data_IF_716080249105
#
_entry.id   IF_716080249105
#
_cell.length_a   1.000
_cell.length_b   1.000
_cell.length_c   1.000
_cell.angle_alpha   90.00
_cell.angle_beta   90.00
_cell.angle_gamma   90.00
#
_symmetry.space_group_name_H-M   'P 1'
#
loop_
_entity.id
_entity.type
_entity.pdbx_description
1 polymer ?
#
# COMPACT_ATOMS: atom_id res chain seq x y z
N UNK A 1 9.95 -18.16 -1.74
CA UNK A 1 9.08 -18.73 -1.96
C UNK A 1 7.69 -18.55 -2.60
N UNK A 2 6.81 -19.88 -2.56
CA UNK A 2 6.15 -19.32 -3.43
C UNK A 2 4.78 -18.25 -2.33
N UNK A 3 5.22 -18.48 -1.30
CA UNK A 3 3.90 -17.42 -0.73
C UNK A 3 4.65 -16.45 -0.65
N UNK A 4 5.56 -15.52 -0.89
CA UNK A 4 5.90 -13.92 -1.16
C UNK A 4 5.69 -13.77 -2.70
N UNK A 5 5.99 -14.46 -3.63
CA UNK A 5 5.48 -14.36 -5.18
C UNK A 5 3.94 -14.21 -5.06
N UNK A 6 3.23 -15.01 -3.84
CA UNK A 6 1.50 -14.84 -4.05
C UNK A 6 0.83 -13.28 -3.47
N UNK A 7 2.07 -13.18 -2.12
CA UNK A 7 1.86 -11.53 -1.77
C UNK A 7 2.23 -10.54 -3.12
N UNK A 8 3.24 -10.68 -3.64
CA UNK A 8 3.64 -9.56 -4.78
C UNK A 8 2.68 -9.46 -5.79
N UNK A 9 1.77 -10.73 -5.81
CA UNK A 9 0.57 -11.13 -7.75
C UNK A 9 -0.11 -9.81 -6.51
N UNK A 10 -0.51 -10.01 -5.00
CA UNK A 10 -1.65 -9.07 -4.64
C UNK A 10 -1.67 -7.55 -4.98
N UNK A 11 -0.29 -7.39 -4.18
CA UNK A 11 0.17 -6.07 -4.50
C UNK A 11 0.57 -5.32 -6.09
N UNK A 12 0.54 -6.92 -7.02
CA UNK A 12 0.47 -6.14 -8.40
C UNK A 12 -0.78 -5.54 -8.56
N UNK A 13 -1.65 -6.47 -8.53
CA UNK A 13 -3.57 -6.36 -8.71
C UNK A 13 -4.26 -4.96 -8.33
N UNK A 14 -3.22 -4.58 -6.99
CA UNK A 14 -3.60 -3.49 -6.37
C UNK A 14 -3.11 -2.22 -7.39
N UNK A 15 -1.99 -2.35 -7.42
CA UNK A 15 -1.20 -1.21 -8.62
C UNK A 15 -2.06 -1.16 -9.80
N UNK A 16 -2.36 -2.29 -10.35
CA UNK A 16 -3.14 -2.42 -11.61
C UNK A 16 -4.51 -1.46 -11.32
N UNK A 17 -5.35 -2.44 -10.30
CA UNK A 17 -6.34 -1.49 -9.58
C UNK A 17 -6.81 0.13 -9.85
N UNK A 18 -5.57 0.29 -9.02
CA UNK A 18 -5.22 1.85 -9.32
C UNK A 18 -5.16 2.70 -10.08
N UNK A 19 -4.48 1.84 -11.33
CA UNK A 19 -4.33 2.78 -12.66
C UNK A 19 -5.80 2.51 -13.73
N UNK A 20 -6.66 1.08 -13.31
CA UNK A 20 -8.09 1.43 -13.61
C UNK A 20 -8.83 2.42 -13.37
N UNK A 21 -8.79 2.43 -11.90
CA UNK A 21 -9.87 3.55 -11.08
C UNK A 21 -9.15 4.74 -10.80
N UNK A 22 -7.71 5.00 -11.42
CA UNK A 22 -7.56 6.72 -11.55
C UNK A 22 -7.93 7.60 -10.54
N UNK A 23 -7.58 7.01 -8.79
CA UNK A 23 -8.17 7.86 -7.96
C UNK A 23 -7.85 9.56 -7.96
N UNK A 24 -6.86 9.86 -8.92
CA UNK A 24 -6.57 11.34 -8.82
C UNK A 24 -7.55 11.90 -10.26
N UNK A 25 -8.52 11.23 -11.06
CA UNK A 25 -9.49 11.61 -11.07
C UNK A 25 -10.87 11.64 -10.61
N UNK A 26 -11.28 11.21 -9.51
CA UNK A 26 -11.82 10.90 -8.83
C UNK A 26 -12.27 11.96 -7.68
N UNK A 27 -10.80 12.67 -7.67
CA UNK A 27 -9.96 13.74 -6.87
C UNK A 27 -10.38 15.41 -7.30
N UNK A 28 -10.25 14.72 -8.62
CA UNK A 28 -10.52 16.17 -9.61
C UNK A 28 -11.89 16.90 -10.24
N UNK A 29 -12.82 15.36 -9.98
CA UNK A 29 -14.36 15.20 -10.16
C UNK A 29 -15.34 15.87 -8.94
N UNK A 30 -14.35 15.77 -7.91
CA UNK A 30 -15.15 16.28 -6.48
C UNK A 30 -15.95 15.27 -5.82
N UNK A 31 -15.68 13.63 -6.39
CA UNK A 31 -16.14 12.46 -5.88
C UNK A 31 -15.52 11.80 -4.43
N UNK A 32 -15.73 12.85 -3.67
CA UNK A 32 -15.03 12.57 -2.31
C UNK A 32 -14.92 11.21 -1.95
N UNK A 33 -16.83 10.81 -1.44
CA UNK A 33 -16.92 9.54 -1.23
C UNK A 33 -16.46 8.22 -1.50
N UNK A 34 -16.44 8.14 -3.28
CA UNK A 34 -16.28 7.10 -3.98
C UNK A 34 -14.66 6.99 -3.82
N UNK A 35 -14.04 8.20 -3.64
CA UNK A 35 -12.27 8.47 -3.40
C UNK A 35 -11.99 7.69 -1.71
N UNK A 36 -12.98 8.57 -1.03
CA UNK A 36 -12.70 8.20 0.66
C UNK A 36 -12.38 6.53 0.37
N UNK A 37 -13.67 5.57 -0.18
CA UNK A 37 -14.29 4.04 -0.12
C UNK A 37 -12.81 3.60 -0.93
N UNK A 38 -12.78 4.19 -1.96
CA UNK A 38 -11.36 3.28 -2.66
C UNK A 38 -10.02 3.24 -1.65
N UNK A 39 -9.62 4.78 -1.57
CA UNK A 39 -8.44 4.87 -0.20
C UNK A 39 -8.38 4.10 0.60
N UNK A 40 -9.85 3.64 1.43
CA UNK A 40 -9.62 2.98 2.94
C UNK A 40 -9.73 1.89 2.12
N UNK A 41 -10.09 0.89 0.95
CA UNK A 41 -9.93 -0.37 0.63
C UNK A 41 -7.92 -0.23 0.59
N UNK A 42 -7.68 0.61 -0.42
CA UNK A 42 -5.90 0.40 -0.51
C UNK A 42 -5.27 0.12 0.94
N UNK A 43 -5.80 1.34 1.86
CA UNK A 43 -5.00 1.06 3.41
C UNK A 43 -5.15 -0.40 4.11
N UNK A 44 -6.93 -0.60 3.91
CA UNK A 44 -6.60 -2.31 4.55
C UNK A 44 -5.81 -3.44 4.08
N UNK A 45 -5.66 -2.88 2.58
CA UNK A 45 -5.07 -4.34 1.63
C UNK A 45 -3.28 -3.91 2.32
N UNK A 46 -2.62 -2.74 2.18
CA UNK A 46 -1.73 -2.55 2.77
C UNK A 46 -1.09 -3.11 4.07
N UNK A 47 -2.37 -3.12 4.84
CA UNK A 47 -1.90 -3.84 6.52
C UNK A 47 -2.48 -5.08 6.07
N UNK A 48 -3.05 -5.85 5.71
CA UNK A 48 -2.98 -7.08 5.55
C UNK A 48 -1.84 -7.86 5.09
N UNK A 49 -0.84 -6.95 3.51
CA UNK A 49 -0.08 -7.48 3.33
C UNK A 49 1.09 -7.03 4.34
N UNK A 50 1.36 -6.43 5.20
CA UNK A 50 2.24 -6.04 6.25
C UNK A 50 2.27 -6.75 7.38
N UNK A 51 0.93 -7.87 7.52
CA UNK A 51 0.97 -8.68 8.32
C UNK A 51 1.47 -10.19 7.81
N UNK A 52 1.36 -10.51 6.14
CA UNK A 52 1.45 -11.41 5.30
C UNK A 52 2.87 -11.25 5.62
N UNK A 53 3.88 -10.13 5.21
CA UNK A 53 5.28 -10.00 5.02
C UNK A 53 5.73 -10.36 6.80
N UNK A 54 5.17 -9.99 7.47
CA UNK A 54 5.72 -10.52 8.71
C UNK A 54 7.04 -11.45 8.96
N UNK A 55 7.02 -12.38 8.69
CA UNK A 55 8.01 -13.59 8.63
C UNK A 55 9.01 -13.45 7.82
N UNK A 56 8.93 -12.91 6.87
CA UNK A 56 10.18 -12.12 6.30
C UNK A 56 10.85 -11.06 6.07
N UNK A 57 9.97 -9.87 6.47
CA UNK A 57 10.43 -8.79 6.54
C UNK A 57 9.79 -8.02 7.80
N UNK A 58 10.20 -8.62 8.59
CA UNK A 58 9.51 -7.93 10.08
C UNK A 58 9.77 -6.59 10.49
N UNK A 59 10.82 -6.03 10.20
CA UNK A 59 11.20 -4.12 10.35
C UNK A 59 10.66 -3.50 9.09
N UNK A 60 10.13 -4.23 7.83
CA UNK A 60 9.23 -3.30 6.72
C UNK A 60 7.99 -3.15 7.56
N UNK A 61 6.90 -4.80 8.04
CA UNK A 61 6.29 -5.05 8.51
C UNK A 61 5.88 -3.77 9.24
N UNK A 62 6.17 -3.87 10.23
CA UNK A 62 6.08 -2.54 11.84
C UNK A 62 6.19 -1.45 11.11
N UNK A 63 6.91 -0.92 9.86
CA UNK A 63 6.78 -0.12 9.29
C UNK A 63 5.66 0.69 8.70
N UNK A 64 4.93 -0.58 8.01
CA UNK A 64 4.00 -0.12 7.78
C UNK A 64 2.54 0.18 8.66
N UNK A 65 2.80 -0.92 9.66
CA UNK A 65 1.68 -1.40 10.57
C UNK A 65 1.61 0.07 11.44
N UNK A 66 2.66 1.05 11.93
CA UNK A 66 2.85 2.37 12.16
C UNK A 66 2.23 3.63 11.24
N UNK A 67 2.88 3.27 9.91
CA UNK A 67 2.15 4.69 9.48
C UNK A 67 0.80 4.38 9.37
N UNK A 68 -0.02 3.39 8.57
CA UNK A 68 -0.94 3.04 8.34
C UNK A 68 -2.45 2.67 9.28
N UNK A 69 -1.85 2.50 10.96
CA UNK A 69 -2.37 2.57 11.78
C UNK A 69 -3.10 3.85 12.54
N UNK A 70 -2.66 4.62 12.38
CA UNK A 70 -2.61 5.83 12.49
C UNK A 70 -4.29 6.80 12.54
N UNK A 71 -4.84 7.61 12.95
CA UNK A 71 -5.48 8.27 13.03
C UNK A 71 -5.65 9.59 11.61
N UNK A 72 -3.96 9.57 11.39
CA UNK A 72 -4.05 10.24 10.13
C UNK A 72 -2.39 9.42 9.88
N UNK A 73 -2.90 9.39 8.71
CA UNK A 73 -1.45 8.28 7.75
C UNK A 73 -0.71 10.15 7.11
N UNK A 74 0.53 9.75 8.05
CA UNK A 74 1.45 10.92 7.31
C UNK A 74 2.60 9.89 6.52
N UNK A 75 3.39 11.45 5.49
CA UNK A 75 4.14 10.60 4.79
C UNK A 75 5.70 10.41 5.07
N UNK A 76 5.57 8.80 5.41
CA UNK A 76 7.06 8.42 5.70
C UNK A 76 8.33 8.40 4.70
N UNK A 77 9.21 8.11 5.19
CA UNK A 77 10.37 7.37 4.26
C UNK A 77 9.74 6.74 3.42
N UNK A 78 11.04 6.65 2.52
CA UNK A 78 10.61 5.28 1.38
C UNK A 78 10.87 4.24 1.88
N UNK A 79 10.11 3.33 1.95
CA UNK A 79 10.44 2.08 2.61
C UNK A 79 11.29 1.11 1.80
N UNK A 80 12.11 0.85 0.84
CA UNK A 80 12.47 0.61 0.02
C UNK A 80 13.52 1.25 -0.90
N UNK A 81 14.36 2.14 -0.06
CA UNK A 81 15.12 3.38 -1.25
C UNK A 81 16.40 2.32 -2.42
N UNK A 82 16.34 2.96 -3.51
CA UNK A 82 16.98 2.34 -4.69
C UNK A 82 18.25 2.36 -4.45
N UNK A 83 19.11 1.48 -4.86
CA UNK A 83 20.65 0.99 -4.29
C UNK A 83 21.00 1.81 -5.80
N UNK A 84 21.97 3.12 -5.23
CA UNK A 84 23.04 3.29 -6.39
C UNK A 84 23.62 2.44 -6.55
N UNK A 85 23.76 2.89 -8.04
CA UNK A 85 25.01 1.58 -8.43
C UNK A 85 26.29 2.53 -8.42
N UNK A 86 27.01 2.27 -7.50
CA UNK A 86 28.86 2.86 -7.92
C UNK A 86 29.59 1.86 -8.74
#
# INVERSE_FOLDING_TARGET
SLALQDIWEVINLANKYIEEVKPWNLAKENKIKELGFFIRLLVELILQVADCISPFMPATSDCIIQQFSQATVKKGSPLFPRLERR
#
